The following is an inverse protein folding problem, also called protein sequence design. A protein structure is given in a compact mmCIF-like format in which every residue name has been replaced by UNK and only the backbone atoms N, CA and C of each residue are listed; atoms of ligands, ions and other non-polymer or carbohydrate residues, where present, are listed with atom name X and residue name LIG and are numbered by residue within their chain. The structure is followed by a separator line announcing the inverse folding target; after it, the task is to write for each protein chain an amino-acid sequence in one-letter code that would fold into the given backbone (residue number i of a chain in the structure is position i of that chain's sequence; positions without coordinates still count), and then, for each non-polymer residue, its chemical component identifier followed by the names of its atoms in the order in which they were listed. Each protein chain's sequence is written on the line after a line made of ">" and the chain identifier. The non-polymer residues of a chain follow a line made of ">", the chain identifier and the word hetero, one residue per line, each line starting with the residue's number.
data_IF_643061448575
#
_entry.id   IF_643061448575
#
_cell.length_a   1.000
_cell.length_b   1.000
_cell.length_c   1.000
_cell.angle_alpha   90.00
_cell.angle_beta   90.00
_cell.angle_gamma   90.00
#
_symmetry.space_group_name_H-M   'P 1'
#
loop_
_entity.id
_entity.type
_entity.pdbx_description
1 polymer ?
#
# COMPACT_ATOMS: atom_id res chain seq x y z
N UNK A 1 -6.05 20.72 -14.76
CA UNK A 1 -7.30 20.66 -15.47
C UNK A 1 -7.69 19.01 -15.56
N UNK A 2 -8.88 19.13 -15.53
CA UNK A 2 -9.45 17.33 -15.18
C UNK A 2 -9.18 17.03 -17.05
N UNK A 3 -8.61 15.45 -17.12
CA UNK A 3 -8.31 15.50 -18.08
C UNK A 3 -9.22 14.05 -18.31
N UNK A 4 -9.36 12.98 -19.63
CA UNK A 4 -10.25 11.72 -19.92
C UNK A 4 -9.71 11.17 -19.25
N UNK A 5 -8.16 11.02 -18.45
CA UNK A 5 -7.53 10.18 -17.57
C UNK A 5 -7.93 10.42 -16.14
N UNK A 6 -8.51 11.95 -15.62
CA UNK A 6 -8.05 11.85 -14.08
C UNK A 6 -9.14 11.02 -13.57
N UNK A 7 -10.30 10.18 -14.12
CA UNK A 7 -11.52 9.46 -13.47
C UNK A 7 -10.51 8.21 -13.48
N UNK A 8 -9.72 8.08 -14.37
CA UNK A 8 -9.18 6.13 -14.51
C UNK A 8 -7.87 6.54 -13.12
N UNK A 9 -7.09 7.23 -13.33
CA UNK A 9 -6.23 7.67 -12.12
C UNK A 9 -6.73 7.64 -10.87
N UNK A 10 -7.59 8.27 -10.67
CA UNK A 10 -8.76 8.17 -8.95
C UNK A 10 -8.68 6.74 -9.13
N UNK A 11 -9.47 5.91 -9.73
CA UNK A 11 -9.90 4.60 -9.55
C UNK A 11 -8.40 3.67 -9.35
N UNK A 12 -7.61 3.78 -10.12
CA UNK A 12 -6.12 3.21 -10.22
C UNK A 12 -5.39 3.29 -8.09
N UNK A 13 -5.79 4.72 -8.01
CA UNK A 13 -5.06 5.14 -6.81
C UNK A 13 -5.95 4.29 -5.85
N UNK A 14 -7.46 4.23 -6.08
CA UNK A 14 -7.90 3.70 -5.10
C UNK A 14 -7.50 2.08 -5.20
N UNK A 15 -7.31 1.39 -6.09
CA UNK A 15 -7.59 0.41 -6.11
C UNK A 15 -5.88 -0.44 -5.42
N UNK A 16 -4.56 0.47 -5.62
CA UNK A 16 -3.11 0.30 -4.53
C UNK A 16 -3.55 1.03 -3.31
N UNK A 17 -4.47 1.66 -2.71
CA UNK A 17 -4.62 1.95 -1.82
C UNK A 17 -4.99 0.90 -0.83
N UNK A 18 -6.22 0.52 -1.41
CA UNK A 18 -6.44 -0.74 -0.67
C UNK A 18 -5.77 -1.99 -0.75
N UNK A 19 -4.95 -2.34 -1.78
CA UNK A 19 -3.59 -3.50 -1.72
C UNK A 19 -2.85 -2.85 -0.21
N UNK A 20 -2.63 -1.43 -0.35
CA UNK A 20 -1.99 -0.84 0.43
C UNK A 20 -2.16 -1.37 2.21
N UNK A 21 -3.79 -0.99 2.57
CA UNK A 21 -4.39 -1.36 3.43
C UNK A 21 -4.47 -2.78 4.17
N UNK A 22 -4.45 -3.77 2.89
CA UNK A 22 -4.90 -5.12 2.95
C UNK A 22 -3.25 -5.75 3.63
N UNK A 23 -2.12 -5.34 3.06
CA UNK A 23 -0.39 -5.28 3.61
C UNK A 23 -0.55 -5.10 4.84
N UNK A 24 -1.16 -3.64 5.52
CA UNK A 24 -0.86 -3.23 6.36
C UNK A 24 -1.55 -3.81 7.78
N UNK A 25 -3.02 -4.28 7.10
CA UNK A 25 -4.12 -5.51 8.09
C UNK A 25 -2.84 -6.71 8.54
N UNK A 26 -2.20 -7.56 6.86
CA UNK A 26 -1.59 -8.33 7.48
C UNK A 26 -0.29 -8.46 8.60
N UNK A 27 0.68 -7.37 8.15
CA UNK A 27 2.04 -7.01 9.18
C UNK A 27 0.97 -7.31 10.70
N UNK A 28 -0.19 -6.48 10.86
CA UNK A 28 -0.37 -6.50 12.10
C UNK A 28 -0.81 -7.78 12.57
N UNK A 29 -1.33 -8.98 11.99
CA UNK A 29 -1.46 -10.49 12.53
C UNK A 29 -0.25 -10.59 12.48
N UNK A 30 1.18 -10.71 11.39
CA UNK A 30 1.88 -10.96 11.77
C UNK A 30 2.51 -10.59 13.17
N UNK A 31 2.28 -9.49 13.42
CA UNK A 31 3.06 -8.82 14.38
C UNK A 31 2.48 -9.76 15.99
N UNK A 32 0.90 -9.58 15.68
CA UNK A 32 -0.02 -10.48 16.50
C UNK A 32 0.71 -11.51 16.82
N UNK A 33 1.08 -12.49 15.91
CA UNK A 33 1.14 -14.02 16.05
C UNK A 33 2.47 -14.22 16.36
N UNK A 34 3.34 -13.17 16.30
CA UNK A 34 4.64 -13.06 16.87
C UNK A 34 4.60 -13.02 18.62
N UNK A 35 3.83 -11.94 18.89
CA UNK A 35 3.42 -11.85 20.43
C UNK A 35 3.25 -12.93 21.13
N UNK A 36 2.08 -14.06 20.21
CA UNK A 36 1.63 -14.87 20.86
C UNK A 36 2.26 -15.73 21.23
N UNK A 37 3.01 -16.31 20.23
CA UNK A 37 4.56 -17.07 20.00
C UNK A 37 5.53 -16.87 21.24
N UNK A 38 5.67 -15.44 21.57
CA UNK A 38 6.70 -15.04 22.47
C UNK A 38 6.29 -15.27 23.62
N UNK A 39 4.76 -15.14 24.05
CA UNK A 39 3.78 -15.41 25.06
C UNK A 39 3.87 -17.15 25.64
N UNK A 40 3.87 -17.87 24.86
CA UNK A 40 3.80 -18.94 24.40
C UNK A 40 5.24 -19.72 25.22
N UNK A 41 5.95 -18.89 24.65
CA UNK A 41 7.76 -19.30 24.69
C UNK A 41 7.70 -18.80 26.32
N UNK A 42 7.36 -17.94 26.73
CA UNK A 42 7.94 -17.54 27.86
C UNK A 42 7.22 -18.65 29.26
N UNK A 43 5.74 -18.42 28.96
CA UNK A 43 5.05 -19.46 29.69
C UNK A 43 5.40 -21.26 29.58
N UNK A 44 6.14 -21.37 28.56
CA UNK A 44 6.86 -22.63 28.81
C UNK A 44 8.21 -22.60 29.14
N UNK A 45 9.12 -21.22 29.41
CA UNK A 45 10.09 -21.48 30.24
C UNK A 45 9.95 -21.29 31.28
N UNK A 46 8.79 -20.64 32.11
CA UNK A 46 8.05 -20.87 33.19
C UNK A 46 7.61 -21.62 33.74
N UNK A 47 7.64 -22.94 32.85
CA UNK A 47 6.76 -24.41 33.60
C UNK A 47 8.03 -24.97 34.09
N UNK A 48 7.89 -25.01 35.66
CA UNK A 48 8.42 -26.09 36.59
C UNK A 48 8.19 -27.50 36.61
N UNK A 49 9.22 -28.47 36.38
CA UNK A 49 8.90 -29.84 36.90
C UNK A 49 8.92 -30.36 38.45
N UNK A 50 8.03 -30.56 39.23
CA UNK A 50 7.52 -30.42 39.96
C UNK A 50 8.67 -31.74 40.33
N UNK A 51 9.42 -31.02 41.74
CA UNK A 51 10.84 -31.97 41.83
C UNK A 51 10.15 -33.29 43.13
N UNK A 52 8.97 -32.76 43.96
CA UNK A 52 8.35 -33.80 44.45
C UNK A 52 6.82 -33.68 44.33
N UNK A 53 6.05 -34.60 44.54
CA UNK A 53 4.88 -34.69 44.77
C UNK A 53 4.38 -36.55 44.30
N UNK A 54 2.57 -36.32 44.02
CA UNK A 54 2.06 -37.60 43.16
C UNK A 54 2.75 -37.70 41.65
N UNK A 55 2.58 -38.98 41.45
CA UNK A 55 2.47 -38.92 39.51
C UNK A 55 1.29 -38.47 38.92
N UNK A 56 0.13 -37.80 39.33
CA UNK A 56 -0.50 -36.81 38.89
C UNK A 56 -0.16 -35.37 39.02
N UNK A 57 0.76 -35.11 39.46
CA UNK A 57 1.33 -33.66 39.48
C UNK A 57 2.77 -33.78 38.62
N UNK A 58 3.31 -35.02 37.95
CA UNK A 58 4.16 -35.10 36.86
C UNK A 58 3.50 -35.14 35.46
N UNK A 59 1.90 -35.99 35.53
CA UNK A 59 1.46 -36.53 34.51
C UNK A 59 0.73 -34.84 33.98
N UNK A 60 0.08 -34.42 34.92
CA UNK A 60 -0.31 -32.90 34.31
C UNK A 60 0.54 -31.90 34.01
N UNK A 61 1.76 -31.74 34.34
CA UNK A 61 3.31 -31.32 34.25
C UNK A 61 3.39 -31.86 32.34
N UNK A 62 3.30 -33.14 32.28
CA UNK A 62 3.69 -33.37 31.46
C UNK A 62 2.81 -32.68 29.96
N UNK A 63 1.01 -33.21 30.46
CA UNK A 63 -0.09 -32.62 29.16
C UNK A 63 0.10 -30.88 29.35
N UNK A 64 0.13 -30.38 30.15
CA UNK A 64 0.39 -28.80 30.15
C UNK A 64 1.84 -28.16 29.06
N UNK A 65 3.10 -29.05 29.20
CA UNK A 65 3.81 -28.87 28.20
C UNK A 65 3.76 -29.49 27.26
N UNK A 66 3.24 -30.65 26.87
CA UNK A 66 2.79 -30.69 25.36
C UNK A 66 1.48 -30.04 24.92
N UNK A 67 0.76 -29.76 25.10
CA UNK A 67 -0.13 -27.86 25.04
C UNK A 67 0.30 -27.49 24.75
N UNK A 68 1.08 -26.38 25.45
CA UNK A 68 2.05 -25.54 25.24
C UNK A 68 2.74 -25.39 23.42
N UNK A 69 3.37 -26.77 23.53
CA UNK A 69 4.09 -26.98 22.49
C UNK A 69 3.09 -27.12 21.13
N UNK A 70 2.27 -28.20 21.14
CA UNK A 70 1.23 -27.88 20.46
C UNK A 70 0.29 -26.37 20.09
N UNK A 71 0.01 -25.69 20.98
CA UNK A 71 0.16 -24.20 20.55
C UNK A 71 1.33 -23.74 19.98
N UNK A 72 2.21 -23.56 20.28
CA UNK A 72 3.41 -22.96 19.56
C UNK A 72 3.26 -23.69 18.30
N UNK A 73 3.41 -24.55 18.07
CA UNK A 73 3.69 -25.58 16.68
C UNK A 73 2.49 -24.46 15.46
N UNK A 74 1.17 -25.02 16.11
CA UNK A 74 -0.26 -24.34 15.59
C UNK A 74 0.23 -22.74 15.15
N UNK A 75 0.73 -21.47 16.29
CA UNK A 75 0.50 -20.42 15.72
C UNK A 75 1.96 -20.31 15.07
N UNK A 76 2.87 -20.87 14.86
CA UNK A 76 4.01 -21.10 13.71
C UNK A 76 3.17 -21.28 12.47
N UNK A 77 2.69 -22.18 12.48
CA UNK A 77 2.07 -22.73 11.07
C UNK A 77 1.18 -21.43 10.40
N UNK A 78 0.12 -21.09 11.92
CA UNK A 78 -0.05 -19.55 10.70
C UNK A 78 0.14 -18.64 10.61
N UNK A 79 1.30 -18.16 11.46
CA UNK A 79 2.64 -17.28 10.84
C UNK A 79 2.94 -17.41 9.60
N UNK A 80 3.44 -18.74 9.30
CA UNK A 80 4.00 -19.08 7.57
C UNK A 80 3.16 -18.99 6.94
N UNK A 81 1.77 -19.39 7.27
CA UNK A 81 0.65 -18.80 6.27
C UNK A 81 0.19 -17.03 5.70
N UNK A 82 0.54 -15.96 6.67
CA UNK A 82 0.74 -15.14 6.87
C UNK A 82 2.01 -14.48 6.53
N UNK A 83 2.72 -14.67 6.25
CA UNK A 83 4.13 -14.79 5.63
C UNK A 83 4.26 -15.05 4.03
N UNK A 84 3.28 -16.38 3.71
CA UNK A 84 3.40 -16.62 2.47
C UNK A 84 1.91 -15.68 1.80
N UNK A 85 1.27 -15.16 2.69
CA UNK A 85 0.23 -14.23 2.44
C UNK A 85 0.86 -12.93 1.95
N UNK A 86 2.01 -12.22 2.86
CA UNK A 86 2.99 -10.98 2.35
C UNK A 86 3.22 -10.80 1.73
N UNK A 87 4.26 -11.90 0.91
CA UNK A 87 4.33 -12.08 -0.68
C UNK A 87 3.52 -11.65 -1.90
N UNK A 88 2.87 -13.00 -1.14
CA UNK A 88 1.38 -12.51 -2.10
C UNK A 88 0.62 -11.05 -2.92
N UNK A 89 0.54 -10.45 -1.51
CA UNK A 89 -0.09 -9.17 -1.68
C UNK A 89 0.71 -7.91 -2.16
N UNK A 90 1.91 -7.84 -1.76
CA UNK A 90 3.61 -7.75 -2.42
C UNK A 90 3.42 -7.23 -3.76
N UNK A 91 3.42 -8.69 -4.54
CA UNK A 91 3.04 -8.93 -5.50
C UNK A 91 1.55 -8.61 -6.44
N UNK A 92 0.86 -8.38 -5.71
CA UNK A 92 -0.20 -7.53 -6.10
C UNK A 92 -0.19 -6.03 -6.32
N UNK A 93 0.33 -5.49 -5.24
CA UNK A 93 0.90 -4.02 -5.09
C UNK A 93 1.92 -3.73 -6.60
N UNK A 94 2.44 -4.45 -6.35
CA UNK A 94 3.71 -3.87 -7.60
C UNK A 94 2.70 -4.24 -9.03
N UNK A 95 1.94 -4.69 -9.05
CA UNK A 95 1.06 -5.11 -10.15
C UNK A 95 0.21 -3.63 -10.65
N UNK A 96 -0.35 -3.33 -9.57
CA UNK A 96 -1.68 -2.29 -8.90
C UNK A 96 -0.53 -0.92 -9.28
N UNK A 97 0.50 -0.66 -8.65
CA UNK A 97 1.17 0.22 -9.08
C UNK A 97 1.71 0.86 -9.74
N UNK A 98 2.41 -0.32 -10.69
CA UNK A 98 2.48 -0.29 -12.70
C UNK A 98 1.32 0.40 -13.19
N UNK A 99 0.10 -0.38 -12.99
CA UNK A 99 -1.07 0.51 -13.66
C UNK A 99 -1.50 1.79 -13.66
N UNK A 100 -0.76 1.79 -12.16
CA UNK A 100 -1.72 3.45 -11.42
C UNK A 100 -0.46 4.61 -12.33
N UNK A 101 0.97 4.24 -12.49
CA UNK A 101 2.26 4.87 -13.18
C UNK A 101 1.78 5.11 -14.53
N UNK A 102 1.27 4.09 -15.08
CA UNK A 102 0.89 3.88 -16.87
C UNK A 102 0.33 4.99 -17.09
N UNK A 103 -1.15 5.19 -16.63
CA UNK A 103 -2.29 5.99 -16.39
C UNK A 103 -2.16 7.58 -16.29
N UNK A 104 -0.63 7.24 -14.78
CA UNK A 104 -0.55 8.83 -14.39
C UNK A 104 0.41 9.38 -15.56
N UNK A 105 1.13 8.21 -16.28
CA UNK A 105 1.74 9.13 -17.47
C UNK A 105 0.99 9.51 -18.52
N UNK A 106 0.22 8.67 -18.97
CA UNK A 106 -0.68 8.90 -19.83
C UNK A 106 -1.18 10.56 -19.23
N UNK A 107 -2.21 10.49 -18.17
CA UNK A 107 -3.04 12.02 -17.64
C UNK A 107 -1.64 13.07 -18.07
N UNK A 108 -0.14 12.81 -17.56
CA UNK A 108 0.86 14.20 -17.57
C UNK A 108 1.01 14.36 -19.26
N UNK A 109 1.05 13.32 -20.15
CA UNK A 109 1.25 13.87 -21.35
C UNK A 109 -0.13 14.46 -22.24
N UNK A 110 -1.48 14.08 -21.34
CA UNK A 110 -2.53 15.06 -22.19
C UNK A 110 -2.24 16.13 -21.68
N UNK A 111 -1.94 16.55 -20.39
CA UNK A 111 -2.07 17.90 -20.16
C UNK A 111 -1.19 18.72 -20.28
N UNK A 112 0.22 18.29 -21.01
CA UNK A 112 1.26 18.88 -21.06
C UNK A 112 0.81 19.10 -22.88
N UNK A 113 0.06 18.25 -23.33
CA UNK A 113 -0.63 18.84 -24.79
C UNK A 113 -1.40 19.57 -24.74
N UNK A 114 -2.32 19.87 -23.99
CA UNK A 114 -3.41 21.22 -23.31
C UNK A 114 -2.72 22.12 -23.18
N UNK A 115 -1.73 22.03 -22.38
CA UNK A 115 -1.00 23.80 -21.74
C UNK A 115 -0.33 24.43 -23.29
N UNK A 116 0.34 23.40 -24.22
CA UNK A 116 1.26 23.64 -25.38
C UNK A 116 -0.25 24.46 -26.57
N UNK A 117 -1.19 23.83 -26.70
CA UNK A 117 -2.63 24.03 -27.26
C UNK A 117 -2.77 25.45 -26.63
N UNK A 118 -3.05 25.63 -25.25
CA UNK A 118 -3.25 27.06 -24.57
C UNK A 118 -2.35 28.32 -25.04
N UNK A 119 -1.49 27.66 -25.11
CA UNK A 119 -0.12 28.95 -24.98
C UNK A 119 0.37 29.35 -26.45
N UNK A 120 -0.05 28.33 -27.56
CA UNK A 120 -0.28 28.85 -28.97
C UNK A 120 -1.63 29.52 -29.01
N UNK A 121 -2.41 29.45 -28.35
CA UNK A 121 -3.38 29.96 -28.51
C UNK A 121 -3.77 31.16 -28.15
N UNK A 122 -3.12 31.09 -26.62
CA UNK A 122 -2.54 32.84 -26.45
C UNK A 122 -1.60 33.76 -26.72
N UNK A 123 -1.30 32.52 -27.44
CA UNK A 123 0.58 33.94 -28.20
C UNK A 123 -0.31 34.35 -29.58
N UNK A 124 -1.06 33.65 -30.51
CA UNK A 124 -2.03 34.29 -31.42
C UNK A 124 -3.15 35.22 -30.82
N UNK A 125 -3.66 35.04 -30.33
CA UNK A 125 -4.79 36.15 -29.68
C UNK A 125 -4.03 37.26 -28.97
N UNK A 126 -3.00 37.33 -28.46
CA UNK A 126 -1.89 38.30 -28.12
C UNK A 126 -1.32 39.27 -29.48
N UNK A 127 -1.09 38.19 -30.40
CA UNK A 127 -0.21 38.83 -31.93
C UNK A 127 -1.59 39.79 -32.21
N UNK A 128 -3.09 39.12 -32.58
CA UNK A 128 -4.32 39.67 -33.02
C UNK A 128 -4.47 41.01 -32.50
N UNK A 129 -4.22 40.52 -31.18
CA UNK A 129 -4.33 42.02 -29.98
C UNK A 129 -3.62 42.92 -30.19
N UNK A 130 -2.33 42.65 -30.81
CA UNK A 130 -1.42 43.86 -30.78
C UNK A 130 -1.72 43.93 -32.55
N UNK A 131 -2.18 43.86 -33.81
CA UNK A 131 -2.29 43.81 -34.75
C UNK A 131 -3.31 45.32 -34.83
N UNK A 132 -4.44 44.67 -33.94
CA UNK A 132 -5.66 45.73 -33.76
C UNK A 132 -5.44 46.77 -32.97
N UNK A 133 -4.70 46.78 -31.65
CA UNK A 133 -3.90 48.46 -31.82
C UNK A 133 -2.89 48.73 -32.45
N UNK A 134 -2.29 48.17 -32.85
CA UNK A 134 -1.23 48.75 -34.08
C UNK A 134 -2.24 49.37 -34.93
N UNK A 135 -3.10 48.85 -36.10
CA UNK A 135 -4.42 49.93 -36.72
C UNK A 135 -5.34 50.22 -36.10
N UNK A 136 -5.57 50.17 -34.79
CA UNK A 136 -6.47 51.45 -34.29
C UNK A 136 -5.82 52.78 -34.06
N UNK A 137 -4.81 52.20 -33.38
CA UNK A 137 -3.93 53.69 -33.00
C UNK A 137 -3.48 54.62 -34.79
N UNK A 138 -3.73 54.10 -35.53
CA UNK A 138 -3.56 54.70 -36.78
C UNK A 138 -1.46 54.71 -37.14
N UNK A 139 -1.47 54.84 -38.44
CA UNK A 139 -0.54 54.89 -39.18
C UNK A 139 0.21 56.15 -38.61
N UNK A 140 0.12 56.59 -37.23
CA UNK A 140 0.76 57.81 -36.69
C UNK A 140 2.53 57.19 -37.03
N UNK A 141 2.89 57.61 -37.89
CA UNK A 141 4.81 58.27 -38.13
C UNK A 141 4.54 59.40 -37.36
N UNK A 142 5.43 58.99 -36.00
CA UNK A 142 6.28 60.07 -35.37
C UNK A 142 7.47 59.50 -34.79
#
# INVERSE_FOLDING_TARGET
>A
MKTKFSSIVSLRKKDMQACERSILQNENKIASKQTQIGAFQEEFLQLQMPQNGTFYAFRAYEESKNMLLSHIAFAKQELEGLLANKALLQEQYKKCHIEYEKVKFLEKKAQDEMIKRLKRQEALEIDEVALMLYNNAGGRII
#
